data_IF_003550227931
#
_entry.id   IF_003550227931
#
_cell.length_a   1.000
_cell.length_b   1.000
_cell.length_c   1.000
_cell.angle_alpha   90.00
_cell.angle_beta   90.00
_cell.angle_gamma   90.00
#
_symmetry.space_group_name_H-M   'P 1'
#
loop_
_entity.id
_entity.type
_entity.pdbx_description
1 polymer ?
#
# COMPACT_ATOMS: atom_id res chain seq x y z
N UNK A 1 0.45 1.28 -41.89
CA UNK A 1 0.39 -0.09 -42.19
C UNK A 1 1.40 -0.99 -40.91
N UNK A 2 0.11 -1.15 -39.92
CA UNK A 2 0.78 -1.41 -38.60
C UNK A 2 1.74 -2.49 -38.57
N UNK A 3 2.70 -2.55 -38.02
CA UNK A 3 3.61 -3.92 -37.67
C UNK A 3 3.59 -4.32 -36.23
N UNK A 4 2.80 -5.12 -36.06
CA UNK A 4 2.75 -5.72 -34.34
C UNK A 4 4.17 -6.73 -34.37
N UNK A 5 4.60 -6.36 -33.11
CA UNK A 5 5.55 -7.67 -32.46
C UNK A 5 4.91 -7.16 -31.06
N UNK A 6 4.60 -8.30 -30.37
CA UNK A 6 4.88 -9.60 -30.23
C UNK A 6 4.38 -10.50 -29.12
N UNK A 7 3.21 -10.55 -28.26
CA UNK A 7 2.89 -10.46 -26.84
C UNK A 7 2.79 -11.73 -27.10
N UNK A 8 3.67 -13.08 -26.25
CA UNK A 8 3.51 -14.44 -26.54
C UNK A 8 2.22 -14.95 -25.78
N UNK A 9 1.08 -15.36 -26.09
CA UNK A 9 0.48 -15.71 -25.19
C UNK A 9 0.66 -17.37 -25.30
N UNK A 10 0.96 -17.91 -23.78
CA UNK A 10 1.22 -19.51 -23.65
C UNK A 10 -0.22 -19.61 -22.44
N UNK A 11 -0.66 -20.64 -23.59
CA UNK A 11 -2.02 -20.78 -23.22
C UNK A 11 -1.21 -22.54 -22.02
N UNK A 12 -1.95 -22.75 -20.75
CA UNK A 12 -2.86 -23.72 -20.59
C UNK A 12 -3.91 -24.12 -19.41
N UNK A 13 -4.52 -25.11 -19.74
CA UNK A 13 -5.45 -26.46 -19.66
C UNK A 13 -6.33 -26.21 -17.96
N UNK A 14 -7.76 -26.33 -17.83
CA UNK A 14 -8.17 -26.38 -17.49
C UNK A 14 -8.00 -27.88 -16.20
N UNK A 15 -8.53 -27.94 -15.24
CA UNK A 15 -9.28 -28.93 -14.42
C UNK A 15 -9.86 -28.72 -13.95
N UNK A 16 -11.14 -28.92 -13.21
CA UNK A 16 -12.14 -29.00 -12.51
C UNK A 16 -12.39 -28.53 -10.73
N UNK A 17 -13.50 -27.19 -10.73
CA UNK A 17 -14.00 -27.69 -9.55
C UNK A 17 -13.59 -26.40 -8.55
N UNK A 18 -14.49 -25.53 -8.77
CA UNK A 18 -14.32 -24.28 -7.44
C UNK A 18 -14.22 -23.39 -8.10
N UNK A 19 -14.97 -22.35 -8.55
CA UNK A 19 -15.52 -20.87 -8.46
C UNK A 19 -14.21 -20.15 -8.19
N UNK A 20 -12.73 -19.83 -8.86
CA UNK A 20 -11.58 -19.35 -8.83
C UNK A 20 -12.30 -17.77 -9.40
N UNK A 21 -12.46 -16.49 -8.89
CA UNK A 21 -12.18 -15.18 -9.53
C UNK A 21 -10.71 -15.32 -9.87
N UNK A 22 -10.29 -16.00 -10.84
CA UNK A 22 -8.91 -15.58 -11.65
C UNK A 22 -9.26 -14.53 -12.35
N UNK A 23 -9.53 -13.49 -12.29
CA UNK A 23 -9.54 -12.41 -13.41
C UNK A 23 -7.32 -12.22 -13.48
N UNK A 24 -7.11 -12.51 -14.07
CA UNK A 24 -5.70 -11.99 -14.84
C UNK A 24 -5.27 -10.50 -14.50
N UNK A 25 -5.03 -10.25 -13.37
CA UNK A 25 -4.34 -8.91 -12.51
C UNK A 25 -3.27 -8.86 -13.11
N UNK A 26 -2.80 -8.01 -14.11
CA UNK A 26 -1.38 -8.05 -14.83
C UNK A 26 -0.43 -7.77 -13.35
N UNK A 27 0.82 -8.42 -13.17
CA UNK A 27 1.80 -8.10 -12.78
C UNK A 27 3.12 -6.71 -13.34
N UNK A 28 2.68 -5.93 -12.07
CA UNK A 28 3.85 -5.13 -12.21
C UNK A 28 4.92 -5.02 -11.55
N UNK A 29 5.98 -5.72 -11.84
CA UNK A 29 6.86 -5.47 -11.13
C UNK A 29 7.73 -4.06 -11.14
N UNK A 30 8.06 -4.07 -9.76
CA UNK A 30 8.71 -2.54 -9.74
C UNK A 30 9.84 -2.64 -10.30
N UNK A 31 10.18 -2.16 -11.18
CA UNK A 31 11.87 -2.43 -11.84
C UNK A 31 12.58 -0.87 -11.52
N UNK A 32 14.03 -0.94 -11.23
CA UNK A 32 15.00 -0.06 -10.86
C UNK A 32 15.20 0.86 -12.38
N UNK A 33 13.71 1.42 -13.23
CA UNK A 33 13.45 2.56 -14.13
C UNK A 33 13.00 3.32 -13.64
N UNK A 34 12.18 3.55 -12.35
CA UNK A 34 11.16 4.79 -12.01
C UNK A 34 12.70 5.99 -12.11
N UNK A 35 13.70 6.19 -13.04
CA UNK A 35 14.56 7.21 -12.70
C UNK A 35 14.02 8.72 -13.08
N UNK A 36 14.39 9.13 -12.05
CA UNK A 36 14.38 11.12 -11.60
C UNK A 36 13.04 11.52 -12.08
N UNK A 37 12.48 12.16 -11.07
CA UNK A 37 11.45 13.47 -11.03
C UNK A 37 11.71 14.08 -9.67
N UNK A 38 13.32 14.74 -9.60
CA UNK A 38 13.58 15.91 -8.87
C UNK A 38 13.36 17.02 -9.77
N UNK A 39 12.68 17.96 -9.34
CA UNK A 39 12.35 19.46 -9.58
C UNK A 39 11.70 19.72 -10.88
N UNK A 40 10.22 20.04 -10.86
CA UNK A 40 9.14 21.44 -11.24
C UNK A 40 8.18 21.40 -10.94
N UNK A 41 7.69 22.07 -10.33
CA UNK A 41 6.61 22.73 -9.37
C UNK A 41 6.60 22.17 -8.21
N UNK A 42 7.52 22.90 -7.13
CA UNK A 42 6.90 22.87 -5.95
C UNK A 42 5.39 23.14 -4.83
N UNK A 43 4.97 23.92 -5.49
CA UNK A 43 3.79 24.23 -4.79
C UNK A 43 2.59 23.97 -5.46
N UNK A 44 2.46 23.48 -6.82
CA UNK A 44 1.38 22.32 -6.90
C UNK A 44 1.38 20.79 -6.08
N UNK A 45 2.65 20.96 -5.72
CA UNK A 45 3.18 19.60 -4.81
C UNK A 45 2.41 19.02 -3.59
N UNK A 46 2.28 19.52 -3.06
CA UNK A 46 1.63 19.34 -1.91
C UNK A 46 -0.43 19.85 -1.44
N UNK A 47 -0.94 20.02 -2.92
CA UNK A 47 -2.11 19.87 -2.91
C UNK A 47 -2.92 18.82 -1.63
N UNK A 48 -2.65 17.82 -1.42
CA UNK A 48 -2.84 16.67 -0.25
C UNK A 48 -2.53 17.20 1.36
N UNK A 49 -1.99 18.53 1.63
CA UNK A 49 -1.50 18.90 2.89
C UNK A 49 -2.57 20.07 3.21
N UNK A 50 -3.04 20.56 2.26
CA UNK A 50 -4.16 21.97 2.75
C UNK A 50 -5.25 21.16 3.22
N UNK A 51 -6.16 21.58 4.28
CA UNK A 51 -7.23 21.48 5.01
C UNK A 51 -7.17 20.08 5.59
N UNK A 52 -5.58 19.88 6.17
CA UNK A 52 -5.47 18.09 6.78
C UNK A 52 -6.14 18.22 8.38
N UNK A 53 -6.90 17.39 8.33
CA UNK A 53 -7.77 17.03 9.62
C UNK A 53 -7.11 15.49 9.92
N UNK A 54 -6.19 15.85 10.92
CA UNK A 54 -5.10 14.82 11.35
C UNK A 54 -6.04 13.23 12.50
N UNK A 55 -7.43 13.86 12.36
CA UNK A 55 -8.53 12.59 12.91
C UNK A 55 -8.65 11.90 12.31
N UNK A 56 -9.51 12.50 10.86
CA UNK A 56 -9.64 11.92 9.80
C UNK A 56 -8.74 10.70 9.23
N UNK A 57 -7.25 11.54 8.89
CA UNK A 57 -6.53 10.71 8.59
C UNK A 57 -6.50 9.36 9.54
N UNK A 58 -6.33 9.96 10.92
CA UNK A 58 -5.79 8.03 11.60
C UNK A 58 -7.12 7.59 11.67
N UNK A 59 -8.35 7.94 11.42
CA UNK A 59 -9.74 7.42 11.26
C UNK A 59 -9.28 5.98 9.88
N UNK A 60 -8.93 7.04 8.63
CA UNK A 60 -8.71 6.62 7.55
C UNK A 60 -7.62 4.99 7.45
N UNK A 61 -6.40 5.66 8.20
CA UNK A 61 -5.53 4.64 8.65
C UNK A 61 -6.21 2.96 9.70
N UNK A 62 -7.02 3.67 10.41
CA UNK A 62 -7.28 2.91 11.08
C UNK A 62 -8.23 1.48 10.62
N UNK A 63 -9.28 2.08 9.71
CA UNK A 63 -9.81 1.63 8.96
C UNK A 63 -9.37 0.59 8.00
N UNK A 64 -8.21 0.78 6.93
CA UNK A 64 -7.53 -0.15 6.92
C UNK A 64 -6.74 -0.77 6.81
N UNK A 65 -6.21 -0.82 8.07
CA UNK A 65 -5.92 -2.03 9.51
C UNK A 65 -7.09 -2.44 9.61
N UNK A 66 -8.17 -2.35 10.02
CA UNK A 66 -9.45 -3.36 10.14
C UNK A 66 -9.91 -3.73 8.96
N UNK A 67 -10.45 -3.72 8.03
CA UNK A 67 -11.19 -3.42 6.82
C UNK A 67 -9.68 -4.98 5.91
N UNK A 68 -8.20 -3.95 5.83
CA UNK A 68 -7.58 -4.92 4.93
C UNK A 68 -6.95 -5.62 5.84
N UNK A 69 -6.22 -5.64 6.72
CA UNK A 69 -5.61 -6.59 7.15
C UNK A 69 -6.23 -7.23 8.38
N UNK A 70 -7.07 -6.89 9.10
CA UNK A 70 -8.09 -7.47 10.20
C UNK A 70 -7.51 -8.99 10.82
N UNK A 71 -7.74 -10.00 11.27
CA UNK A 71 -7.38 -11.13 11.46
C UNK A 71 -6.23 -11.94 10.83
N UNK A 72 -5.67 -11.23 9.68
CA UNK A 72 -4.63 -12.70 8.98
C UNK A 72 -3.62 -12.03 9.63
N UNK A 73 -2.71 -12.87 9.05
CA UNK A 73 -1.32 -12.67 9.26
C UNK A 73 -0.30 -11.31 8.69
N UNK A 74 0.43 -10.84 9.14
CA UNK A 74 1.36 -9.85 8.62
C UNK A 74 2.89 -9.45 8.95
N UNK A 75 3.47 -9.21 8.05
CA UNK A 75 4.76 -8.79 8.79
C UNK A 75 4.94 -7.91 9.96
N UNK A 76 5.52 -7.84 10.73
CA UNK A 76 6.17 -7.17 11.63
C UNK A 76 6.82 -5.70 11.42
N UNK A 77 7.35 -5.85 10.45
CA UNK A 77 8.17 -4.41 9.98
C UNK A 77 7.12 -3.96 9.26
N UNK A 78 6.53 -2.64 9.66
CA UNK A 78 5.26 -1.68 9.06
C UNK A 78 5.73 -1.56 7.55
N UNK A 79 7.18 -1.05 7.13
CA UNK A 79 7.38 -0.93 6.08
C UNK A 79 7.04 -2.03 5.09
N UNK A 80 6.91 -3.36 5.23
CA UNK A 80 6.53 -4.60 4.37
C UNK A 80 4.67 -4.56 4.46
N UNK A 81 3.85 -3.84 5.63
CA UNK A 81 2.62 -3.21 5.90
C UNK A 81 2.01 -2.46 5.38
N UNK A 82 2.65 -1.42 4.98
CA UNK A 82 2.59 -0.19 4.23
C UNK A 82 2.72 -0.29 2.38
N UNK A 83 3.33 -1.65 2.08
CA UNK A 83 3.76 -2.10 1.21
C UNK A 83 2.65 -3.21 0.90
N UNK A 84 1.65 -3.63 1.52
CA UNK A 84 1.08 -4.65 1.12
C UNK A 84 -0.35 -3.38 1.09
N UNK A 85 -0.71 -2.55 1.89
CA UNK A 85 -1.76 -1.94 1.55
C UNK A 85 -1.60 -0.85 0.16
N UNK A 86 -0.68 -0.26 -0.03
CA UNK A 86 -0.36 0.48 -1.15
C UNK A 86 -0.56 -0.55 -2.55
N UNK A 87 0.06 -1.77 -2.48
CA UNK A 87 -0.36 -2.56 -3.29
C UNK A 87 -2.29 -2.96 -3.80
N UNK A 88 -2.37 -3.10 -2.38
CA UNK A 88 -4.03 -3.31 -2.80
C UNK A 88 -4.60 -1.94 -3.24
N UNK A 89 -4.11 -0.79 -2.82
CA UNK A 89 -5.02 0.46 -3.25
C UNK A 89 -4.65 0.80 -5.17
N UNK A 90 -3.35 -0.03 -5.23
CA UNK A 90 -2.73 -0.04 -6.87
C UNK A 90 -3.80 -1.12 -7.60
N UNK A 91 -3.68 -2.33 -6.85
CA UNK A 91 -4.80 -3.31 -7.96
C UNK A 91 -6.00 -2.67 -8.03
N UNK A 92 -6.81 -2.16 -6.66
CA UNK A 92 -7.67 -1.53 -6.67
C UNK A 92 -8.01 -0.27 -8.13
N UNK A 93 -6.89 0.43 -7.89
CA UNK A 93 -7.10 1.71 -9.19
C UNK A 93 -7.22 1.14 -10.50
N UNK A 94 -5.85 0.20 -10.59
CA UNK A 94 -5.27 -0.28 -11.97
C UNK A 94 -5.80 -1.60 -12.28
N UNK A 95 -6.20 -2.24 -11.24
CA UNK A 95 -6.04 -3.78 -11.41
C UNK A 95 -4.47 -4.38 -11.86
N UNK A 96 -4.26 -4.24 -11.26
CA UNK A 96 -2.48 -4.74 -11.18
C UNK A 96 -1.91 -4.95 -9.75
N UNK A 97 -1.39 -6.11 -9.36
CA UNK A 97 -0.82 -6.36 -8.20
C UNK A 97 1.03 -5.91 -8.68
N UNK A 98 1.08 -5.26 -7.40
CA UNK A 98 3.04 -4.87 -6.97
C UNK A 98 3.32 -5.91 -6.59
N UNK A 99 4.74 -6.78 -7.43
CA UNK A 99 5.27 -7.37 -6.52
C UNK A 99 6.56 -6.81 -6.16
N UNK A 100 7.57 -7.65 -5.47
CA UNK A 100 9.14 -7.22 -5.34
C UNK A 100 9.64 -8.24 -5.76
N UNK A 101 10.76 -7.32 -6.57
CA UNK A 101 11.72 -9.00 -7.34
C UNK A 101 12.14 -9.70 -7.52
N UNK A 102 11.93 -10.71 -7.80
CA UNK A 102 12.51 -12.15 -7.10
C UNK A 102 13.70 -12.39 -6.67
N UNK A 103 14.94 -11.51 -6.96
CA UNK A 103 15.99 -11.31 -6.50
C UNK A 103 16.11 -10.67 -5.47
N UNK A 104 16.49 -10.96 -3.96
CA UNK A 104 16.88 -9.83 -3.01
C UNK A 104 17.46 -8.93 -3.50
N UNK A 105 17.78 -7.85 -4.51
CA UNK A 105 17.78 -6.94 -4.46
C UNK A 105 17.91 -6.10 -3.17
N UNK A 106 19.46 -6.02 -2.01
CA UNK A 106 19.65 -5.18 -1.06
C UNK A 106 18.93 -3.78 -1.17
N UNK A 107 19.14 -2.92 -2.20
CA UNK A 107 19.16 -1.43 -2.57
C UNK A 107 17.18 -1.49 -2.70
N UNK A 108 16.36 -2.77 -3.26
CA UNK A 108 15.04 -2.24 -3.54
C UNK A 108 14.34 -2.21 -2.01
N UNK A 109 14.53 -2.97 -0.98
CA UNK A 109 13.83 -2.76 0.67
C UNK A 109 14.25 -1.46 0.68
N UNK A 110 15.56 -0.86 0.75
CA UNK A 110 16.01 0.63 1.44
C UNK A 110 15.48 1.41 0.38
N UNK A 111 14.95 1.09 -1.10
CA UNK A 111 13.74 2.02 -1.67
C UNK A 111 12.50 2.08 -1.75
N UNK A 112 12.39 0.91 -1.29
CA UNK A 112 10.53 0.26 -1.13
C UNK A 112 9.75 1.60 -0.61
N UNK A 113 9.75 2.46 0.25
CA UNK A 113 9.42 3.39 0.22
C UNK A 113 9.16 4.45 -0.75
N UNK A 114 10.10 4.77 -1.34
CA UNK A 114 10.17 5.74 -2.80
C UNK A 114 9.14 5.42 -3.81
N UNK A 115 9.60 3.53 -3.88
CA UNK A 115 8.79 2.64 -5.06
C UNK A 115 7.19 2.80 -4.74
N UNK A 116 6.49 3.11 -3.15
CA UNK A 116 5.48 3.06 -3.03
C UNK A 116 4.77 4.27 -3.02
N UNK A 117 6.02 5.55 -3.18
CA UNK A 117 5.47 6.35 -3.16
C UNK A 117 5.29 7.38 -5.06
N UNK A 118 6.02 6.74 -5.33
CA UNK A 118 5.94 6.07 -7.49
C UNK A 118 4.34 6.40 -7.74
N UNK A 119 4.24 4.59 -7.24
CA UNK A 119 3.16 4.09 -7.57
C UNK A 119 1.76 5.17 -6.74
N UNK A 120 1.58 5.37 -5.75
CA UNK A 120 0.32 6.28 -5.02
C UNK A 120 0.52 7.65 -5.73
N UNK A 121 1.78 8.15 -6.50
CA UNK A 121 1.96 9.37 -6.82
C UNK A 121 1.71 10.00 -8.31
N UNK A 122 1.81 9.09 -8.50
CA UNK A 122 1.54 8.87 -10.66
C UNK A 122 0.69 8.14 -10.95
N UNK A 123 1.18 6.59 -10.48
CA UNK A 123 0.13 5.37 -11.12
C UNK A 123 -1.33 5.84 -10.71
N UNK A 124 -1.59 6.22 -9.22
CA UNK A 124 -2.89 6.07 -8.30
C UNK A 124 -3.64 6.99 -9.27
N UNK A 125 -3.51 8.40 -9.61
CA UNK A 125 -4.29 9.55 -10.11
C UNK A 125 -4.34 9.19 -11.62
N UNK A 126 -3.47 8.75 -12.67
CA UNK A 126 -3.96 8.57 -13.47
C UNK A 126 -4.64 6.74 -13.86
N UNK A 127 -5.00 6.21 -13.05
CA UNK A 127 -6.17 5.15 -13.23
C UNK A 127 -7.07 5.08 -12.52
N UNK A 128 -7.30 6.55 -11.10
CA UNK A 128 -7.89 6.05 -9.89
C UNK A 128 -9.30 7.06 -10.31
N UNK A 129 -10.18 6.56 -11.26
CA UNK A 129 -12.00 7.20 -10.47
C UNK A 129 -12.61 6.39 -9.84
N UNK A 130 -11.92 5.74 -8.69
CA UNK A 130 -12.87 4.87 -7.83
C UNK A 130 -12.38 6.04 -6.25
N UNK A 131 -11.50 6.20 -6.38
CA UNK A 131 -10.75 6.84 -4.84
C UNK A 131 -10.95 7.97 -4.91
N UNK A 132 -12.03 8.79 -4.18
CA UNK A 132 -12.03 10.35 -4.25
C UNK A 132 -10.85 10.77 -3.38
N UNK A 133 -11.02 12.41 -4.06
CA UNK A 133 -9.91 13.24 -3.87
C UNK A 133 -9.56 13.14 -2.45
N UNK A 134 -10.28 13.27 -1.51
CA UNK A 134 -10.27 13.64 0.27
C UNK A 134 -9.72 12.22 0.96
N UNK A 135 -10.02 11.17 0.01
CA UNK A 135 -9.44 9.74 0.92
C UNK A 135 -7.89 9.95 0.37
N UNK A 136 -7.62 10.05 -1.37
CA UNK A 136 -6.47 9.95 -2.20
C UNK A 136 -5.82 10.92 -1.27
N UNK A 137 -5.68 11.98 -0.85
CA UNK A 137 -5.03 13.10 0.16
C UNK A 137 -4.84 12.09 1.31
N UNK A 138 -5.77 11.64 2.17
CA UNK A 138 -5.56 10.99 3.77
C UNK A 138 -4.48 10.10 3.15
N UNK A 139 -4.90 9.10 1.78
CA UNK A 139 -3.59 8.08 1.66
C UNK A 139 -1.83 8.77 1.29
N UNK A 140 -2.20 9.74 0.59
CA UNK A 140 -1.16 10.28 0.57
C UNK A 140 -0.29 10.80 1.76
N UNK A 141 -0.77 11.25 2.82
CA UNK A 141 -0.61 12.03 3.61
C UNK A 141 -0.04 10.65 4.62
N UNK A 142 -0.81 9.68 4.50
CA UNK A 142 -0.21 8.28 5.37
C UNK A 142 1.13 7.77 5.11
N UNK A 143 0.97 7.32 3.66
CA UNK A 143 1.85 6.43 3.38
C UNK A 143 3.27 7.13 2.73
N UNK A 144 3.21 8.22 2.28
CA UNK A 144 4.40 9.08 1.57
C UNK A 144 5.76 9.65 2.92
N UNK A 145 7.00 9.06 2.76
CA UNK A 145 8.04 9.63 3.55
C UNK A 145 7.68 11.36 3.75
N UNK A 146 7.65 11.88 4.41
CA UNK A 146 7.13 13.20 5.12
C UNK A 146 8.23 14.09 4.74
N UNK A 147 9.65 13.94 4.76
CA UNK A 147 11.25 14.54 4.62
C UNK A 147 10.86 14.88 2.86
N UNK A 148 10.59 14.23 2.30
CA UNK A 148 10.52 14.59 0.68
C UNK A 148 8.90 15.47 0.26
N UNK A 149 7.85 14.61 0.97
CA UNK A 149 6.42 14.84 0.33
C UNK A 149 5.54 15.63 1.33
N UNK A 150 6.47 16.61 2.38
CA UNK A 150 5.76 17.62 2.65
C UNK A 150 6.27 18.78 2.94
N UNK A 151 5.51 20.29 3.49
CA UNK A 151 6.11 20.94 3.56
C UNK A 151 6.99 21.63 4.49
N UNK A 152 8.07 22.65 4.56
CA UNK A 152 9.27 22.59 4.51
C UNK A 152 9.10 22.21 6.36
N UNK A 153 7.85 23.33 7.05
CA UNK A 153 7.83 23.12 8.23
C UNK A 153 7.35 21.95 8.83
N UNK A 154 7.07 20.73 7.94
CA UNK A 154 6.57 19.44 8.51
C UNK A 154 7.25 18.39 7.85
N UNK A 155 8.71 18.78 7.46
CA UNK A 155 9.52 17.52 7.01
C UNK A 155 10.31 17.45 8.71
N UNK A 156 9.59 16.28 9.20
CA UNK A 156 9.96 15.99 10.28
C UNK A 156 10.09 14.34 10.56
N UNK A 157 10.36 13.55 9.41
CA UNK A 157 10.62 12.32 9.40
C UNK A 157 10.88 11.64 8.23
N UNK A 158 12.01 11.05 7.99
CA UNK A 158 12.60 10.23 7.07
C UNK A 158 11.34 9.17 6.77
N UNK A 159 10.28 8.52 7.85
CA UNK A 159 9.07 7.37 7.77
C UNK A 159 7.85 8.13 7.72
N UNK A 160 7.15 7.48 6.50
CA UNK A 160 5.94 7.49 6.07
C UNK A 160 5.08 7.81 7.86
N UNK A 161 3.61 8.46 8.32
CA UNK A 161 3.14 8.28 9.41
C UNK A 161 2.15 7.46 9.43
N UNK A 162 2.15 6.49 8.71
CA UNK A 162 1.70 4.69 9.12
C UNK A 162 3.07 4.72 9.84
N UNK A 163 3.87 4.57 8.77
CA UNK A 163 5.08 3.37 9.28
C UNK A 163 5.40 4.06 11.36
N UNK A 164 5.46 5.46 11.11
CA UNK A 164 5.53 5.71 12.98
C UNK A 164 5.06 5.32 13.66
N UNK A 165 3.30 5.49 13.11
CA UNK A 165 2.55 4.82 14.18
C UNK A 165 2.31 3.34 14.48
N UNK A 166 2.68 2.86 13.15
CA UNK A 166 2.65 1.02 13.08
C UNK A 166 3.66 1.20 14.41
N UNK A 167 4.45 1.80 14.32
CA UNK A 167 5.87 1.11 15.56
C UNK A 167 5.63 1.76 17.04
N UNK A 168 4.99 2.80 16.68
CA UNK A 168 4.47 3.44 18.09
C UNK A 168 3.27 2.83 18.84
N UNK A 169 2.80 2.26 18.16
CA UNK A 169 1.48 1.98 18.79
C UNK A 169 1.37 0.23 19.12
N UNK A 170 2.69 -0.43 19.04
CA UNK A 170 3.06 -2.02 19.11
C UNK A 170 1.54 -2.73 18.29
N UNK A 171 1.38 -2.51 17.17
CA UNK A 171 -0.28 -3.24 16.76
C UNK A 171 0.06 -4.51 16.10
N UNK A 172 1.27 -5.43 16.49
CA UNK A 172 1.37 -6.65 15.72
C UNK A 172 1.21 -7.08 17.53
N UNK A 173 0.52 -8.22 17.47
CA UNK A 173 0.88 -8.83 18.93
C UNK A 173 1.93 -9.56 19.60
N UNK A 174 2.80 -10.30 18.77
CA UNK A 174 3.99 -10.19 19.28
C UNK A 174 5.08 -9.33 18.01
N UNK A 175 6.18 -9.33 18.52
CA UNK A 175 7.47 -9.17 17.53
C UNK A 175 8.39 -9.75 17.90
N UNK A 176 8.76 -11.18 18.22
CA UNK A 176 9.49 -12.32 18.29
C UNK A 176 9.56 -12.89 17.00
N UNK A 177 9.07 -12.05 16.07
CA UNK A 177 9.65 -13.08 14.72
C UNK A 177 8.99 -12.42 13.77
N UNK A 178 8.85 -12.36 12.31
CA UNK A 178 8.89 -11.52 11.15
C UNK A 178 7.40 -11.62 10.90
N UNK A 179 6.56 -12.10 11.41
CA UNK A 179 5.00 -11.97 11.21
C UNK A 179 4.30 -12.46 11.99
N UNK A 180 3.40 -11.55 12.01
CA UNK A 180 2.43 -11.90 13.19
C UNK A 180 1.31 -11.31 13.25
N UNK A 181 0.00 -11.73 14.28
CA UNK A 181 -1.40 -11.10 13.65
C UNK A 181 -1.47 -9.54 14.47
N UNK A 182 -2.55 -8.62 13.99
CA UNK A 182 -2.63 -7.57 14.37
C UNK A 182 -3.41 -8.09 15.74
N UNK A 183 -2.85 -7.36 17.30
CA UNK A 183 -3.46 -7.16 18.57
C UNK A 183 -4.62 -7.16 18.87
N UNK A 184 -5.74 -8.06 19.37
CA UNK A 184 -7.12 -7.97 19.45
C UNK A 184 -7.42 -6.05 20.19
N UNK A 185 -6.42 -5.49 20.83
CA UNK A 185 -6.79 -4.26 21.03
C UNK A 185 -6.38 -3.01 19.92
N UNK A 186 -5.76 -3.39 19.11
CA UNK A 186 -5.55 -2.66 17.90
C UNK A 186 -7.10 -2.95 16.99
N UNK A 187 -7.60 -3.96 16.39
CA UNK A 187 -8.62 -4.63 16.31
C UNK A 187 -9.99 -3.67 16.83
N UNK A 188 -9.90 -3.49 18.06
CA UNK A 188 -11.02 -2.90 18.48
C UNK A 188 -11.04 -1.29 18.39
N UNK A 189 -9.77 -0.96 18.94
CA UNK A 189 -9.49 0.44 18.73
C UNK A 189 -9.61 1.20 17.35
N UNK A 190 -8.87 0.54 16.40
CA UNK A 190 -9.43 0.91 14.82
C UNK A 190 -10.66 0.53 14.56
N UNK A 191 -11.56 -0.13 14.96
CA UNK A 191 -12.73 -0.73 14.49
C UNK A 191 -13.99 0.21 15.22
N UNK A 192 -13.26 1.34 16.18
CA UNK A 192 -13.97 2.59 16.97
C UNK A 192 -13.59 3.24 16.21
N UNK A 193 -12.41 4.24 15.74
CA UNK A 193 -12.03 4.87 15.07
C UNK A 193 -12.61 5.10 13.32
N UNK A 194 -12.71 3.75 12.91
CA UNK A 194 -13.48 3.74 11.28
C UNK A 194 -14.83 3.73 11.19
N UNK A 195 -15.80 3.88 12.23
CA UNK A 195 -17.35 3.81 12.57
C UNK A 195 -17.32 5.59 12.62
N UNK A 196 -16.16 6.76 12.46
CA UNK A 196 -16.56 8.12 12.23
C UNK A 196 -16.83 8.16 11.01
N UNK A 197 -16.30 7.56 10.29
CA UNK A 197 -16.18 7.68 8.21
C UNK A 197 -17.04 7.99 8.01
N UNK A 198 -17.68 8.38 7.09
CA UNK A 198 -18.73 8.37 6.01
C UNK A 198 -18.52 7.36 5.07
N UNK A 199 -19.71 7.32 4.44
CA UNK A 199 -20.11 5.57 3.61
C UNK A 199 -19.14 5.72 2.66
N UNK A 200 -19.04 6.97 1.67
CA UNK A 200 -18.45 7.62 0.70
C UNK A 200 -16.52 7.36 1.12
N UNK A 201 -16.29 6.88 1.79
CA UNK A 201 -15.11 6.92 2.35
C UNK A 201 -14.44 5.55 3.06
N UNK A 202 -15.97 5.16 3.39
CA UNK A 202 -15.39 3.61 4.28
C UNK A 202 -15.36 2.62 2.93
N UNK A 203 -16.31 2.74 1.92
CA UNK A 203 -16.68 1.61 0.81
C UNK A 203 -15.44 1.58 -0.01
N UNK A 204 -14.52 2.63 -0.37
CA UNK A 204 -13.31 2.42 -1.28
C UNK A 204 -12.59 1.78 -0.34
N UNK A 205 -12.60 2.08 0.92
CA UNK A 205 -11.44 1.27 1.66
C UNK A 205 -11.85 0.13 2.18
N UNK A 206 -13.06 -0.56 1.94
CA UNK A 206 -13.59 -2.32 2.36
C UNK A 206 -12.54 -2.38 0.89
N UNK A 207 -13.49 -1.56 -0.82
CA UNK A 207 -12.50 -2.50 -1.85
C UNK A 207 -11.57 -2.73 -1.62
N UNK A 208 -10.53 -1.46 -1.17
CA UNK A 208 -9.15 -1.73 -1.08
C UNK A 208 -8.89 -3.15 -0.15
N UNK A 209 -9.54 -3.14 0.85
CA UNK A 209 -9.34 -4.57 1.67
C UNK A 209 -9.86 -5.66 1.41
N UNK A 210 -10.41 -5.57 0.49
CA UNK A 210 -10.34 -7.06 -0.07
C UNK A 210 -9.26 -7.28 -0.90
N UNK A 211 -8.11 -6.49 -1.78
CA UNK A 211 -7.18 -6.80 -2.30
C UNK A 211 -6.16 -6.65 -1.32
N UNK A 212 -6.05 -6.33 0.15
CA UNK A 212 -4.65 -6.60 1.36
C UNK A 212 -4.51 -7.99 1.61
N UNK A 213 -5.21 -8.70 1.66
CA UNK A 213 -5.16 -10.29 1.97
C UNK A 213 -3.94 -10.89 1.29
N UNK A 214 -4.22 -10.83 -0.20
CA UNK A 214 -3.19 -11.32 -1.04
C UNK A 214 -2.09 -10.31 -1.20
N UNK A 215 -1.59 -9.36 -1.15
CA UNK A 215 -1.00 -8.01 -0.52
C UNK A 215 -0.12 -8.80 -0.05
N UNK A 216 -0.70 -9.27 1.51
CA UNK A 216 -0.03 -9.87 2.65
C UNK A 216 0.68 -10.86 2.85
N UNK A 217 0.07 -11.64 1.85
CA UNK A 217 0.59 -13.37 1.08
C UNK A 217 1.94 -12.96 0.55
N UNK A 218 2.20 -11.85 -0.35
CA UNK A 218 3.25 -11.66 -1.38
C UNK A 218 4.08 -11.10 -0.14
N UNK A 219 4.02 -10.11 0.55
CA UNK A 219 4.92 -9.46 2.00
C UNK A 219 5.56 -10.90 2.73
N UNK A 220 4.64 -11.42 3.33
CA UNK A 220 4.44 -12.38 4.42
C UNK A 220 5.82 -13.69 3.71
N UNK A 221 5.12 -14.09 2.26
CA UNK A 221 6.10 -15.00 1.41
C UNK A 221 7.69 -14.31 1.18
N UNK A 222 7.99 -12.81 1.13
CA UNK A 222 9.67 -12.34 1.03
C UNK A 222 9.90 -12.09 2.01
N UNK A 223 9.18 -11.67 3.32
CA UNK A 223 10.15 -11.45 4.79
C UNK A 223 10.54 -12.59 4.89
N UNK A 224 9.96 -13.90 5.12
CA UNK A 224 10.40 -15.22 5.04
C UNK A 224 11.37 -15.65 4.78
N UNK A 225 11.32 -15.12 3.26
CA UNK A 225 12.96 -15.70 2.20
C UNK A 225 13.75 -15.40 2.38
N UNK A 226 14.04 -13.37 3.37
CA UNK A 226 15.20 -12.88 3.77
C UNK A 226 15.72 -13.37 4.88
N UNK A 227 14.72 -13.80 5.94
CA UNK A 227 14.94 -14.68 7.25
C UNK A 227 15.89 -15.80 7.10
N UNK A 228 15.74 -16.39 6.42
CA UNK A 228 16.39 -17.82 6.26
C UNK A 228 17.55 -17.23 5.32
N UNK A 229 18.21 -16.36 4.53
CA UNK A 229 19.74 -15.98 4.31
C UNK A 229 20.52 -15.65 5.87
#
# INVERSE_FOLDING_TARGET
MLDLLGIGCSFFSFSKGGYRMEAMIGEYELSARSVSLRHRGYLEKFWFEEGRDSSFDASCRAALIVEGIGENVCPVDGEWVAFSIVGAIVATAARMNIVPPKEPNFHWRNEMAFHLWDALWHFVPENGNIINSTLLASLMRSFLPREHSSTPSRKTSWMSDFVYFWKTYSHPESFAGPVSRISRKSLIDGRRLSRRLPEEIIEPIKTIGNHVPYMLGIAVASVKRVDKI
#
